data_IF_859303271107
#
_entry.id   IF_859303271107
#
_cell.length_a   1.000
_cell.length_b   1.000
_cell.length_c   1.000
_cell.angle_alpha   90.00
_cell.angle_beta   90.00
_cell.angle_gamma   90.00
#
_symmetry.space_group_name_H-M   'P 1'
#
loop_
_entity.id
_entity.type
_entity.pdbx_description
1 polymer ?
#
# COMPACT_ATOMS: atom_id res chain seq x y z
N UNK A 1 -1.51 17.61 -8.77
CA UNK A 1 -0.26 16.37 -7.99
C UNK A 1 -0.79 16.33 -6.53
N UNK A 2 -1.56 14.92 -5.79
CA UNK A 2 -1.06 14.80 -4.88
C UNK A 2 -0.07 14.88 -4.37
N UNK A 3 0.39 16.39 -3.15
CA UNK A 3 1.31 16.03 -2.61
C UNK A 3 1.64 14.96 -0.69
N UNK A 4 2.36 14.47 -0.73
CA UNK A 4 2.36 13.92 0.87
C UNK A 4 2.35 15.31 1.69
N UNK A 5 2.45 16.14 1.62
CA UNK A 5 2.00 17.74 2.30
C UNK A 5 0.47 17.61 2.43
N UNK A 6 -0.46 17.24 1.72
CA UNK A 6 -1.70 16.86 1.72
C UNK A 6 -2.34 15.64 2.36
N UNK A 7 -1.49 14.82 2.80
CA UNK A 7 -1.98 13.59 4.06
C UNK A 7 -1.92 14.00 5.19
N UNK A 8 -3.14 13.37 5.78
CA UNK A 8 -3.71 13.62 7.18
C UNK A 8 -3.81 12.41 7.76
N UNK A 9 -3.19 11.37 8.00
CA UNK A 9 -3.26 10.74 8.42
C UNK A 9 -4.40 10.31 9.75
N UNK A 10 -4.72 11.67 10.41
CA UNK A 10 -5.55 11.13 11.32
C UNK A 10 -7.09 11.03 11.08
N UNK A 11 -6.94 11.03 9.52
CA UNK A 11 -8.31 10.09 8.74
C UNK A 11 -8.40 8.94 8.72
N UNK A 12 -7.35 8.02 9.24
CA UNK A 12 -7.41 6.75 9.03
C UNK A 12 -7.49 5.84 10.40
N UNK A 13 -8.94 5.48 10.38
CA UNK A 13 -9.40 5.44 11.69
C UNK A 13 -10.15 3.96 11.76
N UNK A 14 -10.46 3.79 10.14
CA UNK A 14 -10.85 2.06 10.26
C UNK A 14 -9.84 1.40 10.06
N UNK A 15 -9.84 0.07 11.06
CA UNK A 15 -9.28 -0.91 11.42
C UNK A 15 -8.39 -1.52 10.19
N UNK A 16 -9.29 -1.91 8.81
CA UNK A 16 -8.38 -2.19 7.44
C UNK A 16 -7.47 -0.94 7.16
N UNK A 17 -7.46 0.09 7.06
CA UNK A 17 -7.00 1.00 6.79
C UNK A 17 -5.39 0.88 8.28
N UNK A 18 -5.35 1.06 9.18
CA UNK A 18 -4.22 0.19 10.18
C UNK A 18 -3.59 -0.81 10.05
N UNK A 19 -4.11 -2.05 10.04
CA UNK A 19 -3.84 -3.15 8.92
C UNK A 19 -2.85 -2.70 7.98
N UNK A 20 -3.09 -2.12 6.91
CA UNK A 20 -2.42 -1.86 5.52
C UNK A 20 -1.28 -0.82 5.99
N UNK A 21 -1.24 -0.06 6.51
CA UNK A 21 -0.48 0.86 7.09
C UNK A 21 0.62 -0.28 7.86
N UNK A 22 0.62 -0.79 9.02
CA UNK A 22 0.74 -1.49 9.55
C UNK A 22 2.27 -2.79 8.53
N UNK A 23 1.06 -3.66 7.41
CA UNK A 23 1.81 -3.70 6.43
C UNK A 23 2.76 -3.44 5.43
N UNK A 24 2.69 -2.00 5.16
CA UNK A 24 3.20 -1.46 4.38
C UNK A 24 4.66 -1.08 5.47
N UNK A 25 4.42 -1.03 6.65
CA UNK A 25 5.73 -0.51 7.41
C UNK A 25 6.86 -1.54 7.38
N UNK A 26 6.56 -3.27 7.05
CA UNK A 26 7.61 -4.06 7.40
C UNK A 26 8.46 -3.92 5.99
N UNK A 27 7.83 -3.72 5.29
CA UNK A 27 8.38 -3.96 3.96
C UNK A 27 10.19 -3.75 3.75
N UNK A 28 10.53 -2.39 4.68
CA UNK A 28 11.98 -2.11 4.88
C UNK A 28 12.54 -3.75 5.64
N UNK A 29 12.04 -4.28 6.90
CA UNK A 29 12.73 -5.24 7.78
C UNK A 29 12.75 -6.47 6.71
N UNK A 30 11.45 -6.89 6.26
CA UNK A 30 11.39 -7.74 4.95
C UNK A 30 12.62 -7.60 3.90
N UNK A 31 12.99 -6.72 3.17
CA UNK A 31 13.84 -6.43 2.76
C UNK A 31 15.26 -6.50 3.15
N UNK A 32 15.42 -6.21 4.30
CA UNK A 32 16.64 -6.42 4.89
C UNK A 32 17.29 -8.24 5.21
N UNK A 33 16.06 -8.33 5.80
CA UNK A 33 16.13 -9.76 5.83
C UNK A 33 16.29 -11.08 4.78
N UNK A 34 15.99 -10.67 3.66
CA UNK A 34 15.71 -10.84 2.48
C UNK A 34 16.99 -11.29 1.82
N UNK A 35 17.81 -10.01 2.27
CA UNK A 35 19.38 -9.88 1.67
C UNK A 35 20.35 -10.21 2.46
N UNK A 36 19.69 -10.34 4.19
CA UNK A 36 21.00 -11.20 4.92
C UNK A 36 21.30 -12.71 4.57
N UNK A 37 19.52 -13.41 4.38
CA UNK A 37 19.83 -14.63 4.10
C UNK A 37 19.43 -15.30 2.49
N UNK A 38 19.61 -14.03 2.08
CA UNK A 38 20.20 -14.46 0.48
C UNK A 38 18.77 -15.34 -0.19
N UNK A 39 17.66 -14.65 0.47
CA UNK A 39 16.42 -15.35 0.39
C UNK A 39 14.91 -14.44 -0.38
N UNK A 40 15.17 -13.78 -2.17
CA UNK A 40 14.21 -13.23 -2.70
C UNK A 40 12.73 -14.11 -2.34
N UNK A 41 12.67 -14.89 -2.35
CA UNK A 41 11.38 -15.72 -1.96
C UNK A 41 10.40 -14.72 -0.77
N UNK A 42 11.49 -14.39 0.15
CA UNK A 42 10.72 -13.60 1.19
C UNK A 42 10.06 -12.28 0.88
N UNK A 43 10.68 -11.61 -0.48
CA UNK A 43 9.89 -9.97 -1.09
C UNK A 43 8.70 -10.99 -1.58
N UNK A 44 8.68 -11.80 -2.79
CA UNK A 44 7.73 -12.39 -3.42
C UNK A 44 6.31 -12.73 -2.41
N UNK A 45 6.96 -13.27 -0.55
CA UNK A 45 5.66 -13.88 -0.11
C UNK A 45 5.07 -12.45 0.87
N UNK A 46 5.99 -12.17 1.01
CA UNK A 46 5.68 -10.25 1.56
C UNK A 46 4.46 -9.55 0.33
N UNK A 47 4.95 -9.85 -0.75
CA UNK A 47 3.85 -8.77 -1.89
C UNK A 47 2.62 -9.67 -1.97
N UNK A 48 2.29 -10.92 -1.92
CA UNK A 48 1.12 -11.86 -1.67
C UNK A 48 0.57 -11.47 -0.84
N UNK A 49 0.78 -11.11 0.67
CA UNK A 49 0.53 -11.25 1.55
C UNK A 49 0.05 -9.63 1.84
N UNK A 50 0.64 -8.57 1.09
CA UNK A 50 0.51 -7.34 1.17
C UNK A 50 -0.70 -7.02 0.51
N UNK A 51 -0.64 -8.16 -1.21
CA UNK A 51 -1.93 -7.31 -1.99
C UNK A 51 -3.42 -8.15 -1.24
N UNK A 52 -3.12 -9.33 -0.26
CA UNK A 52 -4.74 -9.30 0.36
C UNK A 52 -4.67 -8.58 1.51
N UNK A 53 -3.77 -7.94 1.93
CA UNK A 53 -4.32 -7.06 3.28
C UNK A 53 -5.26 -5.64 2.23
N UNK A 54 -4.41 -5.27 1.25
CA UNK A 54 -4.82 -4.39 0.24
C UNK A 54 -5.83 -4.46 -0.31
N UNK A 55 -6.61 -5.82 -0.82
CA UNK A 55 -7.92 -5.86 -1.34
C UNK A 55 -8.84 -6.09 0.17
N UNK A 56 -8.50 -6.54 1.53
CA UNK A 56 -9.11 -6.04 2.43
C UNK A 56 -9.58 -4.54 2.28
N UNK A 57 -8.40 -3.54 2.31
CA UNK A 57 -8.50 -2.25 2.73
C UNK A 57 -9.80 -1.36 1.53
N UNK A 58 -9.68 -2.02 0.26
CA UNK A 58 -10.08 -1.63 -1.35
C UNK A 58 -11.59 -1.85 -1.02
N UNK A 59 -12.18 -2.88 -0.50
CA UNK A 59 -13.15 -3.23 -0.32
C UNK A 59 -13.98 -2.58 0.36
N UNK A 60 -13.60 -2.26 2.12
CA UNK A 60 -14.12 -1.85 3.26
C UNK A 60 -14.08 -0.59 2.90
N UNK A 61 -13.04 0.09 2.52
CA UNK A 61 -12.24 1.56 2.72
C UNK A 61 -12.91 2.28 1.54
N UNK A 62 -13.81 2.74 1.22
CA UNK A 62 -13.96 3.66 -0.12
C UNK A 62 -13.00 4.44 -0.32
N UNK A 63 -12.30 4.61 -1.78
CA UNK A 63 -11.06 5.85 -1.91
C UNK A 63 -11.72 7.17 -2.48
N UNK A 64 -12.78 6.67 -3.33
CA UNK A 64 -13.18 8.25 -4.69
C UNK A 64 -14.91 8.30 -3.70
N UNK A 65 -15.16 9.65 -3.88
CA UNK A 65 -16.30 9.79 -3.49
C UNK A 65 -17.14 9.11 -4.39
N UNK A 66 -18.32 9.25 -4.09
CA UNK A 66 -19.57 8.27 -4.18
C UNK A 66 -20.78 9.29 -4.22
N UNK A 67 -21.57 9.11 -5.23
CA UNK A 67 -23.05 9.99 -5.76
C UNK A 67 -22.87 11.14 -5.34
N UNK A 68 -23.15 12.09 -4.35
CA UNK A 68 -23.46 13.75 -4.00
C UNK A 68 -22.11 13.69 -3.19
N UNK A 69 -21.40 13.15 -2.62
CA UNK A 69 -20.82 13.17 -1.84
C UNK A 69 -19.05 14.14 -2.76
N UNK A 70 -18.63 14.85 -1.69
CA UNK A 70 -17.86 15.47 -2.32
C UNK A 70 -16.41 15.33 -1.15
N UNK A 71 -15.52 15.53 -2.59
CA UNK A 71 -13.91 14.80 -1.59
C UNK A 71 -13.07 16.05 -0.71
N UNK A 72 -12.60 15.01 -0.18
CA UNK A 72 -12.86 15.05 1.48
C UNK A 72 -10.99 14.60 1.95
N UNK A 73 -11.08 15.52 3.04
CA UNK A 73 -9.55 14.81 3.32
C UNK A 73 -8.93 13.27 3.07
N UNK A 74 -10.73 12.38 4.39
CA UNK A 74 -10.34 11.42 4.03
C UNK A 74 -10.22 10.67 2.49
N UNK A 75 -10.81 10.84 1.19
CA UNK A 75 -10.70 10.55 -0.08
C UNK A 75 -8.74 10.52 -0.24
N UNK A 76 -8.66 11.64 -0.12
CA UNK A 76 -6.95 12.36 -0.12
C UNK A 76 -6.12 11.18 0.50
N UNK A 77 -6.30 10.84 1.78
CA UNK A 77 -5.47 10.09 2.68
C UNK A 77 -5.71 8.68 2.16
N UNK A 78 -6.92 8.15 2.13
CA UNK A 78 -7.06 6.68 1.53
C UNK A 78 -6.18 6.72 -0.12
N UNK A 79 -6.25 7.43 -0.73
CA UNK A 79 -5.70 7.84 -2.12
C UNK A 79 -4.21 7.59 -1.94
N UNK A 80 -4.04 8.41 -0.66
CA UNK A 80 -2.21 8.64 -0.47
C UNK A 80 -1.54 7.19 0.33
N UNK A 81 -2.52 5.97 0.71
CA UNK A 81 -2.64 5.19 1.15
C UNK A 81 -2.50 3.76 -0.19
N UNK A 82 -3.49 4.04 -1.29
CA UNK A 82 -3.19 3.26 -2.27
C UNK A 82 -1.78 3.64 -3.25
N UNK A 83 -1.27 4.87 -3.45
CA UNK A 83 -0.10 5.20 -4.00
C UNK A 83 1.06 4.67 -3.08
N UNK A 84 1.12 4.91 -1.72
CA UNK A 84 2.08 3.84 -1.47
C UNK A 84 2.24 2.18 -1.49
N UNK A 85 1.06 1.91 -1.47
CA UNK A 85 0.59 0.36 -1.58
C UNK A 85 1.57 0.04 -2.91
N UNK A 86 0.74 0.78 -4.62
CA UNK A 86 1.43 0.92 -5.59
C UNK A 86 3.04 0.83 -5.87
N UNK A 87 3.94 1.69 -4.86
CA UNK A 87 5.35 2.46 -4.72
C UNK A 87 5.99 1.02 -4.05
N UNK A 88 5.45 0.46 -3.40
CA UNK A 88 5.95 -0.80 -2.68
C UNK A 88 5.65 -1.95 -3.08
N UNK A 89 4.97 -2.06 -3.98
CA UNK A 89 4.68 -3.25 -5.09
C UNK A 89 5.73 -3.15 -5.77
N UNK A 90 5.60 -1.86 -6.83
CA UNK A 90 6.86 -1.93 -7.17
C UNK A 90 8.20 -2.18 -6.90
N UNK A 91 8.86 -1.27 -6.19
CA UNK A 91 9.97 -1.43 -5.24
C UNK A 91 10.03 -3.03 -5.08
N UNK A 92 9.42 -3.84 -4.73
CA UNK A 92 9.18 -5.72 -4.49
C UNK A 92 9.65 -6.18 -5.70
N UNK A 93 8.41 -5.91 -6.74
CA UNK A 93 8.75 -6.54 -8.11
C UNK A 93 10.54 -6.38 -8.72
N UNK A 94 10.55 -4.87 -8.33
CA UNK A 94 11.61 -4.62 -9.01
C UNK A 94 13.14 -5.23 -8.53
N UNK A 95 13.29 -5.31 -7.66
CA UNK A 95 14.07 -6.20 -6.65
C UNK A 95 13.99 -7.73 -6.97
N UNK A 96 12.64 -8.44 -7.69
CA UNK A 96 12.51 -9.75 -7.91
C UNK A 96 13.14 -9.58 -9.70
N UNK A 97 13.43 -8.66 -10.26
CA UNK A 97 13.89 -8.27 -11.40
C UNK A 97 12.49 -8.54 -12.34
N UNK A 98 11.25 -8.19 -11.79
CA UNK A 98 10.24 -8.29 -12.68
C UNK A 98 9.87 -7.21 -13.03
N UNK A 99 9.30 -6.76 -14.08
CA UNK A 99 8.82 -5.43 -14.63
C UNK A 99 7.27 -5.21 -13.64
N UNK A 100 7.24 -4.38 -12.96
CA UNK A 100 6.36 -3.97 -12.16
C UNK A 100 5.03 -3.32 -13.76
N UNK A 101 4.34 -4.32 -14.02
CA UNK A 101 2.86 -3.95 -15.02
C UNK A 101 2.44 -2.56 -15.15
N UNK A 102 2.08 -1.65 -15.72
CA UNK A 102 1.17 -0.35 -15.47
C UNK A 102 -0.20 -0.32 -15.08
N UNK A 103 -0.56 -1.33 -15.29
CA UNK A 103 -2.16 -2.02 -15.42
C UNK A 103 -1.94 -3.44 -14.91
N UNK A 104 -3.16 -3.74 -13.96
CA UNK A 104 -3.31 -4.80 -14.14
C UNK A 104 -4.88 -5.15 -14.65
#
# INVERSE_FOLDING_TARGET
>A
SLALADFDPSQLVHDRENELLGALAEFPRVVASAAEFREPHRIARYLEELAGTYHGFYNDCRVLPMGEEKLSALHTARLLLCTATKQVVFNGLDLLGVGAPERM
#
